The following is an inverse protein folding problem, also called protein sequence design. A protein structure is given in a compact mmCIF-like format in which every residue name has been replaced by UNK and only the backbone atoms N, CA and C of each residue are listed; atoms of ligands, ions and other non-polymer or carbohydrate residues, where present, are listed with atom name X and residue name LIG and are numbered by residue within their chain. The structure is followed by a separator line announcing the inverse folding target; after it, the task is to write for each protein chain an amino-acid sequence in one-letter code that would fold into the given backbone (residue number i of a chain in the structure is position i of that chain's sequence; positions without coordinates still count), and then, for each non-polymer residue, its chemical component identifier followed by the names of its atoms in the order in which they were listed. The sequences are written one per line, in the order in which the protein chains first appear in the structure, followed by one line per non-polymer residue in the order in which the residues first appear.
data_IF_412948006658
#
_entry.id   IF_412948006658
#
_cell.length_a   1.000
_cell.length_b   1.000
_cell.length_c   1.000
_cell.angle_alpha   90.00
_cell.angle_beta   90.00
_cell.angle_gamma   90.00
#
_symmetry.space_group_name_H-M   'P 1'
#
loop_
_entity.id
_entity.type
_entity.pdbx_description
1 polymer ?
#
# COMPACT_ATOMS: atom_id res chain seq x y z
N UNK A 1 17.26 14.31 6.44
CA UNK A 1 17.03 13.16 5.67
C UNK A 1 16.72 12.27 6.33
N UNK A 2 15.75 11.65 6.66
CA UNK A 2 15.87 10.34 7.33
C UNK A 2 16.28 8.96 6.45
N UNK A 3 16.97 8.09 7.33
CA UNK A 3 17.54 6.40 6.56
C UNK A 3 15.98 5.65 6.58
N UNK A 4 15.54 5.19 5.62
CA UNK A 4 14.66 4.28 5.50
C UNK A 4 14.95 2.97 4.75
N UNK A 5 15.12 2.14 5.38
CA UNK A 5 15.07 0.56 4.86
C UNK A 5 13.96 -0.01 4.74
N UNK A 6 13.77 -0.57 3.50
CA UNK A 6 12.53 -1.36 2.99
C UNK A 6 12.28 -3.01 2.54
N UNK A 7 12.14 -3.51 3.06
CA UNK A 7 11.67 -4.77 2.68
C UNK A 7 10.26 -5.15 2.42
N UNK A 8 10.34 -6.13 1.26
CA UNK A 8 9.40 -6.62 0.43
C UNK A 8 9.79 -8.01 0.16
N UNK A 9 8.67 -9.20 0.12
CA UNK A 9 8.63 -10.16 -0.07
C UNK A 9 7.15 -10.70 -1.26
N UNK A 10 8.35 -11.23 -2.64
CA UNK A 10 7.44 -11.22 -3.94
C UNK A 10 7.68 -12.63 -4.34
N UNK A 11 7.07 -12.92 -5.63
CA UNK A 11 7.26 -14.00 -6.27
C UNK A 11 6.10 -13.75 -7.81
N UNK A 12 7.23 -13.89 -8.60
CA UNK A 12 6.87 -13.64 -10.30
C UNK A 12 6.19 -12.49 -10.22
N UNK A 13 6.37 -11.08 -9.75
CA UNK A 13 5.80 -9.85 -10.32
C UNK A 13 6.03 -9.08 -11.28
N UNK A 14 7.23 -9.48 -12.20
CA UNK A 14 7.59 -9.30 -13.37
C UNK A 14 7.96 -7.55 -13.83
N UNK A 15 6.66 -6.71 -14.42
CA UNK A 15 7.07 -5.63 -14.40
C UNK A 15 6.43 -4.78 -12.98
N UNK A 16 5.69 -5.28 -12.31
CA UNK A 16 5.36 -5.00 -11.03
C UNK A 16 6.94 -4.39 -9.96
N UNK A 17 7.67 -5.77 -9.75
CA UNK A 17 8.66 -5.35 -9.64
C UNK A 17 10.14 -4.14 -9.74
N UNK A 18 9.92 -4.23 -11.43
CA UNK A 18 10.60 -2.77 -11.93
C UNK A 18 10.22 -1.71 -11.72
N UNK A 19 8.79 -1.83 -11.30
CA UNK A 19 7.81 -0.40 -11.31
C UNK A 19 8.37 0.25 -9.21
N UNK A 20 8.17 -0.86 -8.54
CA UNK A 20 8.52 -0.99 -7.11
C UNK A 20 10.15 -0.26 -7.12
N UNK A 21 10.93 -1.23 -7.85
CA UNK A 21 12.10 -0.73 -7.31
C UNK A 21 12.53 0.66 -8.03
N UNK A 22 12.16 0.64 -9.12
CA UNK A 22 12.24 2.61 -9.65
C UNK A 22 11.65 3.18 -8.51
N UNK A 23 10.61 3.57 -8.09
CA UNK A 23 10.36 4.21 -6.85
C UNK A 23 11.21 4.01 -5.91
N UNK A 24 11.52 3.02 -5.21
CA UNK A 24 12.20 2.95 -3.89
C UNK A 24 13.63 3.45 -3.87
N UNK A 25 14.36 2.90 -5.00
CA UNK A 25 15.29 2.88 -5.26
C UNK A 25 15.55 4.07 -5.34
N UNK A 26 15.10 5.19 -6.32
CA UNK A 26 14.67 6.60 -6.23
C UNK A 26 14.74 7.34 -4.84
N UNK A 27 13.61 6.70 -4.16
CA UNK A 27 13.57 7.65 -2.70
C UNK A 27 14.65 6.93 -1.69
N UNK A 28 15.08 6.25 -1.78
CA UNK A 28 15.82 5.85 -0.42
C UNK A 28 17.10 4.77 -1.24
N UNK A 29 17.83 4.46 -2.33
CA UNK A 29 19.27 4.10 -2.62
C UNK A 29 18.40 2.76 -2.53
N UNK A 30 19.20 1.86 -3.57
CA UNK A 30 19.55 0.97 -3.74
C UNK A 30 19.79 -0.38 -2.05
N UNK A 31 20.84 0.51 -1.47
CA UNK A 31 21.48 -0.41 -0.60
C UNK A 31 20.73 -0.65 0.43
N UNK A 32 19.60 0.66 0.40
CA UNK A 32 18.76 -0.02 1.74
C UNK A 32 17.24 -0.13 1.12
N UNK A 33 17.37 -1.02 0.18
CA UNK A 33 16.27 -2.15 -0.35
C UNK A 33 16.64 -3.29 -0.09
N UNK A 34 15.73 -4.48 1.08
CA UNK A 34 15.80 -5.97 0.58
C UNK A 34 14.76 -6.81 0.36
N UNK A 35 14.74 -7.22 -0.58
CA UNK A 35 14.09 -8.57 -1.47
C UNK A 35 14.01 -9.71 -1.18
N UNK A 36 12.82 -10.24 -0.44
CA UNK A 36 12.75 -12.07 -0.24
C UNK A 36 12.20 -12.61 -1.48
N UNK A 37 12.73 -13.12 -2.50
CA UNK A 37 12.30 -13.83 -3.67
C UNK A 37 11.50 -14.85 -2.89
N UNK A 38 10.43 -15.47 -3.06
CA UNK A 38 9.19 -16.45 -2.53
C UNK A 38 9.54 -17.27 -3.93
N UNK A 39 10.78 -17.58 -4.34
CA UNK A 39 10.79 -19.04 -5.98
C UNK A 39 10.21 -18.33 -6.86
N UNK A 40 10.60 -17.66 -7.35
CA UNK A 40 9.99 -16.98 -8.74
C UNK A 40 11.05 -18.02 -9.97
N UNK A 41 10.04 -18.00 -10.53
CA UNK A 41 10.50 -18.95 -12.72
C UNK A 41 10.10 -17.88 -12.97
N UNK A 42 9.14 -17.04 -13.20
CA UNK A 42 9.30 -15.68 -14.24
C UNK A 42 10.83 -15.22 -14.52
N UNK A 43 10.82 -15.25 -16.23
CA UNK A 43 12.26 -15.08 -16.23
C UNK A 43 12.55 -13.40 -15.96
N UNK A 44 11.64 -13.09 -16.42
CA UNK A 44 11.57 -11.49 -16.33
C UNK A 44 11.85 -10.51 -14.53
N UNK A 45 11.19 -11.61 -14.02
CA UNK A 45 11.68 -11.42 -12.50
C UNK A 45 12.84 -11.73 -12.14
N UNK A 46 13.35 -13.08 -12.51
CA UNK A 46 14.38 -12.94 -12.08
C UNK A 46 15.73 -12.19 -12.72
N UNK A 47 15.99 -11.63 -14.44
CA UNK A 47 16.53 -10.90 -14.63
C UNK A 47 16.19 -9.54 -13.44
N UNK A 48 15.33 -9.27 -13.59
CA UNK A 48 15.55 -7.40 -12.67
C UNK A 48 15.94 -8.40 -11.10
N UNK A 49 15.93 -9.32 -11.00
CA UNK A 49 16.77 -9.47 -9.39
C UNK A 49 18.29 -9.29 -9.78
N UNK A 50 18.60 -10.35 -10.85
CA UNK A 50 19.68 -10.43 -10.65
C UNK A 50 21.11 -9.14 -11.37
N UNK A 51 20.04 -8.08 -11.90
CA UNK A 51 20.07 -6.58 -12.13
C UNK A 51 20.59 -5.69 -11.17
N UNK A 52 19.35 -6.20 -10.46
CA UNK A 52 19.28 -4.62 -8.81
C UNK A 52 20.65 -5.26 -8.22
N UNK A 53 20.43 -6.76 -7.79
CA UNK A 53 21.60 -7.19 -6.82
C UNK A 53 23.07 -6.64 -7.01
N UNK A 54 23.72 -6.39 -8.89
CA UNK A 54 24.34 -5.76 -8.97
C UNK A 54 24.45 -4.09 -8.46
N UNK A 55 23.25 -3.68 -8.04
CA UNK A 55 23.18 -2.40 -7.77
C UNK A 55 23.57 -2.11 -6.43
N UNK A 56 23.22 -3.29 -5.31
CA UNK A 56 23.62 -2.82 -4.10
C UNK A 56 22.01 -3.24 -3.23
N UNK A 57 21.28 -3.55 -4.01
CA UNK A 57 20.08 -4.27 -3.48
C UNK A 57 20.23 -6.10 -2.63
N UNK A 58 19.71 -5.64 -1.53
CA UNK A 58 19.99 -7.32 -0.59
C UNK A 58 18.86 -8.07 -1.82
N UNK A 59 19.35 -9.45 -2.12
CA UNK A 59 17.97 -10.22 -3.02
C UNK A 59 18.03 -11.65 -2.02
N UNK A 60 17.44 -12.33 -1.30
CA UNK A 60 17.35 -13.21 -0.78
C UNK A 60 16.49 -14.30 -1.41
N UNK A 61 17.01 -15.02 -1.72
CA UNK A 61 16.83 -16.65 -2.35
C UNK A 61 16.15 -17.79 -1.20
N UNK A 62 16.67 -18.05 0.05
CA UNK A 62 16.87 -18.51 1.24
C UNK A 62 14.87 -19.16 1.76
N UNK A 63 14.14 -18.24 1.19
CA UNK A 63 12.96 -18.14 2.02
C UNK A 63 11.47 -18.17 1.03
N UNK A 64 12.13 -19.70 0.19
CA UNK A 64 11.26 -19.62 -1.18
C UNK A 64 10.33 -20.45 -1.34
N UNK A 65 9.18 -21.08 -0.05
CA UNK A 65 8.40 -21.90 0.01
C UNK A 65 7.09 -21.56 0.41
N UNK A 66 5.81 -22.17 0.29
CA UNK A 66 4.71 -21.28 0.14
C UNK A 66 4.35 -21.05 1.53
N UNK A 67 4.85 -21.77 2.40
CA UNK A 67 4.54 -21.83 3.83
C UNK A 67 5.65 -20.30 4.06
N UNK A 68 6.35 -19.79 3.73
CA UNK A 68 7.40 -18.72 4.24
C UNK A 68 6.36 -17.80 3.54
N UNK A 69 5.34 -17.33 2.65
CA UNK A 69 4.55 -16.92 1.97
C UNK A 69 3.61 -16.11 3.51
N UNK A 70 3.16 -17.43 3.79
CA UNK A 70 2.17 -17.36 4.66
C UNK A 70 2.68 -17.21 6.39
N UNK A 71 3.74 -16.97 6.49
CA UNK A 71 4.16 -16.80 7.58
C UNK A 71 5.34 -15.57 7.08
N UNK A 72 4.93 -14.51 6.34
CA UNK A 72 6.19 -13.43 5.84
C UNK A 72 6.38 -12.86 7.00
N UNK A 73 5.43 -12.19 7.81
CA UNK A 73 5.40 -10.95 8.85
C UNK A 73 6.24 -11.18 9.90
N UNK A 74 6.62 -12.74 10.57
CA UNK A 74 7.72 -13.33 11.03
C UNK A 74 9.16 -12.96 10.63
N UNK A 75 8.62 -13.42 9.21
CA UNK A 75 10.01 -13.30 8.18
C UNK A 75 10.86 -11.81 8.34
N UNK A 76 10.04 -10.66 7.76
CA UNK A 76 10.33 -9.29 7.65
C UNK A 76 10.76 -8.84 9.48
N UNK A 77 9.98 -9.20 10.03
CA UNK A 77 9.83 -9.07 11.53
C UNK A 77 11.88 -9.05 11.87
N UNK A 78 12.32 -10.77 11.54
CA UNK A 78 13.38 -11.05 12.08
C UNK A 78 14.62 -10.01 11.31
N UNK A 79 14.38 -10.13 9.93
CA UNK A 79 15.10 -9.15 9.07
C UNK A 79 15.49 -7.49 9.78
N UNK A 80 14.09 -6.84 10.39
CA UNK A 80 14.29 -5.86 10.94
C UNK A 80 15.12 -5.78 11.99
N UNK A 81 14.51 -6.92 13.15
CA UNK A 81 15.61 -7.35 13.89
C UNK A 81 17.18 -7.05 13.80
N UNK A 82 17.72 -8.04 12.83
CA UNK A 82 18.76 -7.81 12.24
C UNK A 82 19.62 -6.43 12.27
N UNK A 83 18.51 -5.86 11.31
CA UNK A 83 19.03 -4.29 11.11
C UNK A 83 19.42 -3.64 12.09
N UNK A 84 18.68 -3.96 13.03
CA UNK A 84 18.66 -2.83 14.37
C UNK A 84 20.12 -2.82 14.97
N UNK A 85 20.71 -4.14 14.82
CA UNK A 85 22.26 -4.37 15.42
C UNK A 85 23.61 -4.37 14.46
N UNK A 86 23.17 -3.84 12.95
CA UNK A 86 24.26 -3.96 11.72
C UNK A 86 24.01 -2.60 11.04
N UNK A 87 22.72 -1.87 10.98
CA UNK A 87 22.55 -0.26 9.93
C UNK A 87 22.46 0.92 11.23
N UNK A 88 23.02 1.58 11.25
CA UNK A 88 21.94 3.28 11.69
C UNK A 88 20.83 3.66 10.78
N UNK A 89 19.88 3.34 11.24
CA UNK A 89 18.75 3.82 10.05
C UNK A 89 17.58 4.44 11.31
N UNK A 90 16.39 5.29 10.11
CA UNK A 90 15.40 5.84 10.81
C UNK A 90 14.38 5.13 11.21
N UNK A 91 14.07 4.48 10.33
CA UNK A 91 12.63 3.88 9.95
C UNK A 91 12.96 2.05 9.14
N UNK A 92 12.10 1.35 9.02
CA UNK A 92 11.68 -0.01 8.70
C UNK A 92 10.78 -0.14 7.92
N UNK A 93 10.10 -0.32 6.98
CA UNK A 93 9.32 0.19 6.13
C UNK A 93 8.87 -1.33 5.56
N UNK A 94 8.21 -2.47 5.92
CA UNK A 94 7.45 -3.09 4.85
C UNK A 94 6.40 -2.85 4.04
N UNK A 95 6.39 -3.37 2.78
CA UNK A 95 6.15 -2.90 1.47
C UNK A 95 5.55 -4.43 0.82
N UNK A 96 4.48 -4.54 0.01
CA UNK A 96 4.11 -4.96 -1.11
C UNK A 96 4.46 -4.75 -2.52
N UNK A 97 4.66 -5.46 -3.63
CA UNK A 97 4.95 -5.21 -4.68
C UNK A 97 4.22 -4.42 -5.42
N UNK A 98 2.81 -4.48 -5.14
CA UNK A 98 2.05 -3.69 -6.03
C UNK A 98 1.97 -1.93 -5.07
N UNK A 99 3.01 -1.97 -3.98
CA UNK A 99 2.69 -0.53 -3.46
C UNK A 99 3.30 0.26 -3.87
N UNK A 100 2.95 1.82 -4.15
CA UNK A 100 3.89 2.65 -4.14
C UNK A 100 3.56 3.39 -2.77
N UNK A 101 4.74 4.55 -2.00
CA UNK A 101 4.74 5.09 -1.32
C UNK A 101 4.21 6.67 -1.70
N UNK A 102 3.01 7.49 -1.27
CA UNK A 102 3.34 9.05 -1.82
C UNK A 102 2.60 9.34 -0.01
N UNK A 103 2.29 11.10 -0.51
CA UNK A 103 2.27 11.79 0.76
C UNK A 103 1.33 12.83 0.42
N UNK A 104 0.22 12.77 1.76
CA UNK A 104 -0.15 13.82 1.62
C UNK A 104 0.10 14.85 2.07
N UNK A 105 0.62 16.20 1.34
CA UNK A 105 0.58 17.57 1.42
C UNK A 105 -0.37 18.90 1.70
N UNK A 106 0.05 20.01 1.63
CA UNK A 106 -0.90 21.00 1.64
C UNK A 106 -1.04 21.13 0.39
N UNK A 107 -0.99 20.71 -0.87
CA UNK A 107 -1.55 20.99 -1.80
C UNK A 107 -2.23 19.78 -2.43
N UNK A 108 -2.33 18.70 -2.27
CA UNK A 108 -2.78 17.59 -2.22
C UNK A 108 -2.00 16.23 -1.97
N UNK A 109 -1.79 15.16 -3.36
CA UNK A 109 -1.04 13.83 -3.15
C UNK A 109 0.22 13.89 -3.50
N UNK A 110 1.27 13.84 -3.46
CA UNK A 110 2.49 14.17 -3.64
C UNK A 110 3.54 12.43 -3.72
N UNK A 111 4.05 12.22 -5.22
CA UNK A 111 5.17 11.12 -5.28
C UNK A 111 6.34 11.42 -5.30
N UNK A 112 6.58 13.04 -4.51
CA UNK A 112 7.64 13.64 -4.88
C UNK A 112 8.62 13.45 -3.72
N UNK A 113 10.04 12.73 -3.94
CA UNK A 113 10.98 12.69 -3.05
C UNK A 113 10.85 13.23 -2.20
N UNK A 114 11.30 14.30 -2.71
CA UNK A 114 11.58 15.99 -1.04
C UNK A 114 10.45 15.71 -0.16
N UNK A 115 9.31 15.52 -0.87
CA UNK A 115 7.71 15.58 -0.02
C UNK A 115 7.83 14.61 1.01
N UNK A 116 8.20 13.21 -0.08
CA UNK A 116 8.48 11.92 1.08
C UNK A 116 9.37 12.26 2.17
N UNK A 117 10.58 12.49 2.02
CA UNK A 117 11.87 13.16 2.84
C UNK A 117 11.63 13.41 3.97
N UNK A 118 11.10 15.12 3.30
CA UNK A 118 10.48 15.98 4.59
C UNK A 118 9.62 15.12 5.76
N UNK A 119 8.48 14.69 4.98
CA UNK A 119 7.57 13.69 5.97
C UNK A 119 8.06 12.59 6.85
N UNK A 120 9.38 11.76 6.60
CA UNK A 120 10.15 10.79 7.30
C UNK A 120 10.50 11.91 8.35
N UNK A 121 11.17 13.12 7.82
CA UNK A 121 12.14 13.64 8.52
C UNK A 121 10.92 14.36 10.09
N UNK A 122 9.99 14.51 9.70
CA UNK A 122 9.19 15.09 10.78
C UNK A 122 8.39 14.08 11.97
N UNK A 123 8.96 12.75 11.24
CA UNK A 123 8.38 11.76 12.03
C UNK A 123 9.83 11.18 13.25
N UNK A 124 11.04 11.57 12.51
CA UNK A 124 12.25 11.13 13.68
C UNK A 124 11.56 11.55 15.00
N UNK A 125 12.66 10.63 15.95
CA UNK A 125 12.60 10.84 17.33
C UNK A 125 10.93 9.77 17.86
N UNK A 126 10.51 9.26 16.55
CA UNK A 126 9.43 8.38 17.37
C UNK A 126 10.03 6.90 17.82
N UNK A 127 9.20 6.65 18.71
CA UNK A 127 9.66 4.93 19.67
C UNK A 127 8.06 4.54 19.64
N UNK A 128 6.99 4.82 18.84
CA UNK A 128 5.93 4.15 18.72
C UNK A 128 5.74 3.24 16.99
N UNK A 129 4.59 2.74 16.81
CA UNK A 129 4.56 2.18 15.38
C UNK A 129 4.08 2.78 14.74
N UNK A 130 3.96 3.19 13.18
CA UNK A 130 3.96 4.47 12.43
C UNK A 130 2.18 4.02 11.43
N UNK A 131 1.12 4.72 11.24
CA UNK A 131 -0.06 4.02 10.61
C UNK A 131 -0.21 5.01 9.71
N UNK A 132 -0.05 3.79 8.62
CA UNK A 132 -0.58 4.84 7.04
C UNK A 132 -2.22 4.33 7.35
N UNK A 133 -2.94 5.29 7.34
CA UNK A 133 -4.73 5.09 8.07
C UNK A 133 -5.14 5.35 6.73
N UNK A 134 -4.49 5.15 5.73
CA UNK A 134 -5.71 5.33 4.25
C UNK A 134 -4.76 4.71 3.10
N UNK A 135 -5.09 3.92 2.66
CA UNK A 135 -5.21 3.44 1.24
C UNK A 135 -5.66 3.78 0.05
N UNK A 136 -4.78 3.78 -1.22
CA UNK A 136 -5.54 4.38 -2.38
C UNK A 136 -5.18 3.04 -3.56
N UNK A 137 -6.85 2.60 -3.63
CA UNK A 137 -6.87 1.80 -4.22
C UNK A 137 -6.85 1.92 -5.95
N UNK A 138 -6.40 1.21 -7.46
CA UNK A 138 -6.32 1.80 -8.37
C UNK A 138 -7.74 1.66 -8.98
N UNK A 139 -8.80 1.99 -9.88
CA UNK A 139 -10.14 1.82 -10.58
C UNK A 139 -9.87 1.29 -11.58
N UNK A 140 -10.73 0.20 -11.94
CA UNK A 140 -10.65 -0.93 -12.25
C UNK A 140 -10.97 -0.07 -14.01
N UNK A 141 -10.09 -0.13 -15.18
CA UNK A 141 -10.11 0.25 -16.76
C UNK A 141 -10.07 1.80 -16.73
N UNK A 142 -9.78 2.75 -15.27
CA UNK A 142 -9.14 3.88 -15.08
C UNK A 142 -8.06 4.27 -14.78
N UNK A 143 -6.98 4.03 -15.52
CA UNK A 143 -5.52 4.59 -14.87
C UNK A 143 -5.26 5.94 -14.48
N UNK A 144 -4.66 6.03 -13.72
CA UNK A 144 -4.38 6.92 -12.81
C UNK A 144 -6.01 7.61 -11.58
N UNK A 145 -6.91 7.00 -11.24
CA UNK A 145 -7.58 6.82 -10.41
C UNK A 145 -7.40 6.01 -9.50
N UNK A 146 -7.54 6.24 -9.05
CA UNK A 146 -7.51 5.86 -7.31
C UNK A 146 -8.78 6.11 -6.21
N UNK A 147 -9.10 5.09 -5.61
CA UNK A 147 -10.01 5.27 -4.36
C UNK A 147 -9.76 5.12 -3.03
N UNK A 148 -9.89 5.81 -2.09
CA UNK A 148 -9.27 5.52 -0.87
C UNK A 148 -10.49 3.96 -0.37
N UNK A 149 -9.95 2.67 0.66
CA UNK A 149 -10.18 2.12 1.13
C UNK A 149 -9.64 2.05 2.13
N UNK A 150 -10.58 3.16 3.32
CA UNK A 150 -10.49 3.17 4.82
C UNK A 150 -10.38 2.14 5.81
N UNK A 151 -10.41 1.02 5.95
CA UNK A 151 -10.34 -0.05 6.79
C UNK A 151 -9.16 -1.38 6.00
N UNK A 152 -8.40 -0.52 5.47
CA UNK A 152 -7.21 -0.95 5.10
C UNK A 152 -5.93 -0.19 5.31
N UNK A 153 -5.25 -0.45 6.50
CA UNK A 153 -3.93 0.19 6.59
C UNK A 153 -3.45 -0.51 6.46
N UNK A 154 -1.99 0.09 6.43
CA UNK A 154 -0.55 -0.51 6.79
C UNK A 154 0.19 0.20 7.50
N UNK A 155 1.26 -0.21 8.00
CA UNK A 155 2.34 0.66 9.32
C UNK A 155 3.88 -0.18 8.75
N UNK A 156 4.52 0.53 9.47
CA UNK A 156 6.00 0.85 9.36
C UNK A 156 6.23 1.41 11.18
N UNK A 157 7.88 1.00 11.27
CA UNK A 157 8.16 1.13 12.70
C UNK A 157 9.67 2.13 12.74
N UNK A 158 9.75 3.14 13.70
CA UNK A 158 10.93 3.59 13.95
C UNK A 158 12.40 2.27 14.30
N UNK A 159 13.50 2.53 13.77
CA UNK A 159 14.52 1.77 14.32
C UNK A 159 14.72 1.06 16.08
N UNK A 160 14.83 0.13 15.91
CA UNK A 160 15.14 -0.22 17.20
C UNK A 160 14.10 -0.77 17.80
N UNK A 161 12.77 -0.61 17.30
CA UNK A 161 11.61 -0.89 17.97
C UNK A 161 10.93 -1.97 17.83
N UNK A 162 10.93 -2.28 16.89
CA UNK A 162 9.95 -3.42 15.93
C UNK A 162 9.80 -4.65 17.14
N UNK A 163 8.64 -4.80 17.12
CA UNK A 163 8.43 -6.43 18.24
C UNK A 163 7.81 -7.43 17.23
N UNK A 164 7.04 -7.14 16.51
CA UNK A 164 6.23 -8.05 15.42
C UNK A 164 5.31 -7.37 14.36
N UNK A 165 5.43 -8.01 13.07
CA UNK A 165 5.06 -7.81 12.18
C UNK A 165 3.69 -8.61 11.48
N UNK A 166 2.69 -8.03 11.22
CA UNK A 166 1.86 -9.45 10.44
C UNK A 166 1.93 -9.62 9.25
N UNK A 167 1.46 -10.83 8.94
CA UNK A 167 1.92 -11.30 7.40
C UNK A 167 1.01 -10.07 6.57
N UNK A 168 -0.08 -9.35 6.50
CA UNK A 168 -0.37 -8.34 5.65
C UNK A 168 0.15 -6.81 6.07
N UNK A 169 1.34 -7.00 7.25
CA UNK A 169 1.73 -5.66 7.34
C UNK A 169 0.96 -4.46 7.75
N UNK A 170 -0.22 -4.72 8.33
CA UNK A 170 -1.64 -4.34 8.53
C UNK A 170 -0.68 -3.20 10.00
N UNK A 171 -0.61 -4.16 10.54
CA UNK A 171 -0.04 -3.66 11.79
C UNK A 171 1.12 -4.12 12.77
N UNK A 172 2.19 -3.82 12.16
CA UNK A 172 3.27 -3.87 12.78
C UNK A 172 3.18 -3.49 14.80
N UNK A 173 4.40 -3.55 15.37
CA UNK A 173 3.84 -3.05 16.78
C UNK A 173 5.29 -3.00 16.78
N UNK A 174 5.02 -1.87 18.10
CA UNK A 174 6.81 -1.65 18.85
C UNK A 174 6.77 -2.21 19.95
N UNK A 175 7.99 -2.63 20.27
CA UNK A 175 8.63 -2.94 22.02
C UNK A 175 8.88 -1.98 22.71
N UNK A 176 8.62 -0.86 22.69
CA UNK A 176 8.92 0.28 23.41
C UNK A 176 7.39 0.85 23.95
N UNK A 177 6.72 0.87 22.69
CA UNK A 177 5.23 1.97 23.18
C UNK A 177 4.21 0.87 22.03
N UNK A 178 3.30 0.47 22.83
CA UNK A 178 2.16 -0.19 21.87
C UNK A 178 1.02 0.55 21.06
N UNK A 179 0.88 1.90 21.16
CA UNK A 179 0.63 2.68 20.46
C UNK A 179 1.07 2.82 19.23
N UNK A 180 0.06 3.84 18.32
CA UNK A 180 0.51 4.09 17.09
C UNK A 180 -0.08 5.43 16.84
N UNK A 181 1.41 6.26 16.10
CA UNK A 181 0.96 7.12 15.27
C UNK A 181 0.47 7.48 13.93
N UNK A 182 -0.58 8.46 13.73
CA UNK A 182 -1.02 8.52 12.30
C UNK A 182 0.02 9.02 11.29
N UNK A 183 0.44 8.73 10.30
CA UNK A 183 0.99 9.56 9.00
C UNK A 183 0.52 10.18 7.58
N UNK A 184 0.90 10.96 7.20
CA UNK A 184 0.76 11.82 5.96
C UNK A 184 0.96 10.60 5.31
N UNK A 185 1.24 9.36 5.25
CA UNK A 185 1.37 8.90 4.16
C UNK A 185 0.42 7.84 3.80
N UNK A 186 0.62 7.48 2.40
CA UNK A 186 -0.31 6.23 1.74
C UNK A 186 0.18 5.40 0.90
N UNK A 187 -0.16 4.46 0.26
CA UNK A 187 0.19 3.68 -0.47
C UNK A 187 -1.11 4.00 -1.75
N UNK A 188 -0.22 3.99 -3.19
CA UNK A 188 -1.08 3.66 -4.24
C UNK A 188 -0.87 1.69 -4.37
N UNK A 189 -1.98 1.31 -4.54
CA UNK A 189 -2.27 -0.27 -5.10
C UNK A 189 -2.62 -0.29 -6.06
N UNK A 190 -1.77 -0.82 -6.79
CA UNK A 190 -1.84 -1.46 -8.27
C UNK A 190 -2.73 -3.07 -7.91
N UNK A 191 -3.90 -2.77 -6.80
CA UNK A 191 -4.53 -4.17 -6.86
C UNK A 191 -5.30 -4.30 -7.91
N UNK A 192 -5.91 -3.55 -8.88
CA UNK A 192 -6.68 -3.86 -10.03
C UNK A 192 -6.18 -4.08 -11.54
N UNK A 193 -6.42 -5.22 -11.89
CA UNK A 193 -5.64 -5.73 -13.26
C UNK A 193 -7.31 -5.77 -14.14
N UNK A 194 -6.85 -5.79 -15.78
CA UNK A 194 -7.54 -6.36 -16.43
C UNK A 194 -8.49 -7.42 -15.87
N UNK A 195 -9.86 -7.14 -16.04
CA UNK A 195 -10.75 -8.55 -15.26
C UNK A 195 -10.35 -9.89 -15.32
N UNK A 196 -9.82 -10.28 -16.51
CA UNK A 196 -9.47 -11.84 -16.55
C UNK A 196 -8.14 -12.17 -16.40
N UNK A 197 -7.17 -10.90 -15.89
CA UNK A 197 -6.11 -11.31 -15.36
C UNK A 197 -5.39 -11.09 -14.29
N UNK A 198 -6.91 -10.51 -13.37
CA UNK A 198 -7.43 -10.43 -11.95
C UNK A 198 -7.93 -11.56 -11.63
N UNK A 199 -9.00 -12.28 -12.27
CA UNK A 199 -9.57 -13.41 -12.40
C UNK A 199 -9.02 -14.54 -12.29
N UNK A 200 -8.22 -14.41 -12.95
CA UNK A 200 -6.89 -15.69 -13.00
C UNK A 200 -5.92 -15.71 -11.65
N UNK A 201 -5.58 -14.57 -11.47
CA UNK A 201 -4.52 -14.48 -10.42
C UNK A 201 -5.07 -15.05 -9.17
N UNK A 202 -6.72 -14.81 -9.01
CA UNK A 202 -7.27 -15.12 -7.97
C UNK A 202 -7.72 -16.94 -7.62
N UNK A 203 -7.78 -17.08 -9.05
CA UNK A 203 -8.21 -18.72 -9.41
C UNK A 203 -6.79 -19.00 -8.65
N UNK A 204 -5.58 -19.06 -8.87
CA UNK A 204 -4.77 -19.55 -8.47
C UNK A 204 -4.22 -19.13 -7.43
N UNK A 205 -4.64 -18.07 -6.55
CA UNK A 205 -4.28 -17.64 -5.13
C UNK A 205 -5.01 -18.76 -4.09
N UNK A 206 -6.69 -19.45 -4.35
CA UNK A 206 -7.50 -20.35 -3.80
C UNK A 206 -7.33 -21.62 -4.44
N UNK A 207 -6.46 -21.91 -5.28
CA UNK A 207 -6.32 -23.05 -5.65
C UNK A 207 -5.94 -24.34 -4.77
N UNK A 208 -6.87 -25.35 -5.07
CA UNK A 208 -6.52 -26.03 -4.21
C UNK A 208 -7.33 -26.31 -2.87
N UNK A 209 -8.19 -24.41 -2.66
CA UNK A 209 -8.77 -24.95 -1.41
C UNK A 209 -10.80 -25.02 -1.81
N UNK A 210 -10.88 -24.92 -3.00
CA UNK A 210 -12.25 -25.20 -3.54
C UNK A 210 -12.56 -25.16 -4.91
N UNK A 211 -13.41 -25.70 -5.79
CA UNK A 211 -13.40 -25.57 -7.33
C UNK A 211 -13.53 -24.44 -7.26
N UNK A 212 -12.45 -23.76 -8.08
CA UNK A 212 -12.84 -21.88 -8.71
C UNK A 212 -13.40 -22.19 -9.74
N UNK A 213 -14.10 -23.11 -10.58
CA UNK A 213 -14.82 -22.89 -11.42
C UNK A 213 -16.63 -23.58 -11.56
N UNK A 214 -16.58 -23.51 -10.16
CA UNK A 214 -18.09 -23.96 -9.88
C UNK A 214 -18.61 -23.09 -8.82
N UNK A 215 -19.49 -22.09 -9.12
CA UNK A 215 -20.18 -20.97 -8.14
C UNK A 215 -20.78 -21.41 -7.02
N UNK A 216 -21.25 -22.62 -7.27
CA UNK A 216 -22.35 -23.62 -6.15
C UNK A 216 -21.02 -23.94 -5.22
N UNK A 217 -19.88 -24.22 -5.26
CA UNK A 217 -19.05 -25.26 -4.41
C UNK A 217 -18.26 -23.23 -3.82
N UNK A 218 -18.09 -22.26 -4.53
CA UNK A 218 -17.49 -21.18 -3.72
C UNK A 218 -18.50 -20.74 -3.10
N UNK A 219 -19.64 -20.81 -3.50
CA UNK A 219 -20.76 -20.24 -2.07
C UNK A 219 -20.69 -21.12 -0.98
N UNK A 220 -20.75 -22.18 -1.46
CA UNK A 220 -20.89 -23.61 0.12
C UNK A 220 -19.08 -23.22 0.66
N UNK A 221 -18.13 -22.72 0.17
CA UNK A 221 -17.16 -22.83 1.15
C UNK A 221 -17.16 -21.27 1.74
N UNK A 222 -17.89 -20.17 1.55
CA UNK A 222 -17.98 -18.87 2.09
C UNK A 222 -19.18 -18.90 3.26
N UNK A 223 -19.44 -20.30 3.46
CA UNK A 223 -20.42 -20.40 4.80
C UNK A 223 -19.53 -21.29 5.53
N UNK A 224 -18.11 -21.57 5.36
CA UNK A 224 -17.78 -21.77 6.82
C UNK A 224 -16.89 -20.48 7.52
N UNK A 225 -16.86 -20.96 8.88
CA UNK A 225 -15.93 -19.81 9.22
C UNK A 225 -14.88 -19.47 9.84
N UNK A 226 -14.67 -18.50 9.29
CA UNK A 226 -12.75 -18.13 9.14
C UNK A 226 -12.21 -19.18 7.87
N UNK A 227 -13.18 -19.05 6.65
CA UNK A 227 -12.84 -19.78 5.82
C UNK A 227 -11.39 -19.06 4.80
N UNK A 228 -10.18 -20.22 4.87
CA UNK A 228 -8.96 -19.49 4.24
C UNK A 228 -8.58 -18.98 3.49
N UNK A 229 -8.56 -17.54 2.83
CA UNK A 229 -8.65 -16.32 1.69
C UNK A 229 -10.22 -16.87 1.49
N UNK A 230 -10.75 -16.44 2.10
CA UNK A 230 -12.85 -16.51 2.31
C UNK A 230 -12.43 -14.99 1.11
N UNK A 231 -11.73 -13.81 1.46
CA UNK A 231 -12.19 -13.01 0.54
C UNK A 231 -11.91 -12.84 -1.16
N UNK A 232 -10.54 -14.10 -1.25
CA UNK A 232 -10.41 -14.27 -2.73
C UNK A 232 -11.40 -15.16 -3.14
N UNK A 233 -12.00 -15.96 -2.08
CA UNK A 233 -13.19 -16.64 -2.61
C UNK A 233 -14.94 -15.71 -3.34
N UNK A 234 -14.65 -15.04 -2.13
CA UNK A 234 -15.88 -13.92 -2.39
C UNK A 234 -15.66 -13.04 -3.70
N UNK A 235 -14.45 -12.65 -4.26
CA UNK A 235 -14.13 -12.09 -5.50
C UNK A 235 -14.09 -12.88 -6.58
N UNK A 236 -13.96 -14.13 -6.37
CA UNK A 236 -14.54 -14.51 -7.81
C UNK A 236 -15.63 -14.71 -8.41
N UNK A 237 -16.70 -14.53 -7.29
CA UNK A 237 -18.79 -14.39 -7.58
C UNK A 237 -18.48 -13.16 -8.36
N UNK A 238 -17.73 -12.16 -8.29
CA UNK A 238 -17.91 -10.74 -8.59
C UNK A 238 -17.91 -10.87 -10.35
N UNK A 239 -18.47 -10.16 -11.20
CA UNK A 239 -18.96 -10.56 -12.39
C UNK A 239 -18.33 -9.20 -13.18
N UNK A 240 -18.21 -9.36 -14.31
CA UNK A 240 -17.15 -8.24 -15.09
C UNK A 240 -17.54 -6.63 -15.20
N UNK A 241 -18.90 -6.71 -15.10
CA UNK A 241 -19.99 -5.53 -14.96
C UNK A 241 -19.47 -5.06 -13.79
N UNK A 242 -19.87 -5.55 -12.26
CA UNK A 242 -19.51 -5.37 -10.70
C UNK A 242 -18.44 -5.29 -10.94
N UNK A 243 -17.26 -5.40 -11.29
CA UNK A 243 -15.80 -5.03 -11.03
C UNK A 243 -15.40 -3.85 -11.48
N UNK A 244 -15.98 -3.53 -12.93
CA UNK A 244 -15.89 -1.94 -12.94
C UNK A 244 -16.85 -1.21 -12.64
N UNK A 245 -17.15 -1.14 -11.63
CA UNK A 245 -18.25 -0.32 -11.14
C UNK A 245 -17.86 -0.51 -9.51
N UNK A 246 -16.84 -0.87 -8.97
CA UNK A 246 -16.79 -1.43 -7.14
C UNK A 246 -16.01 -0.07 -6.72
N UNK A 247 -16.33 1.29 -7.43
CA UNK A 247 -15.70 2.54 -7.03
C UNK A 247 -16.78 3.81 -7.43
N UNK A 248 -18.24 3.54 -7.86
CA UNK A 248 -18.79 4.46 -8.61
C UNK A 248 -19.34 5.36 -7.21
N UNK A 249 -19.67 4.33 -5.91
CA UNK A 249 -20.06 5.00 -5.12
C UNK A 249 -19.45 6.20 -4.34
N UNK A 250 -17.34 5.56 -4.50
CA UNK A 250 -16.74 6.46 -3.93
C UNK A 250 -16.64 8.10 -4.33
N UNK A 251 -15.64 8.55 -3.57
CA UNK A 251 -14.61 9.52 -4.25
C UNK A 251 -13.25 8.96 -4.73
N UNK A 252 -12.81 9.34 -6.01
CA UNK A 252 -11.85 9.54 -6.57
C UNK A 252 -10.51 10.55 -6.78
N UNK A 253 -9.55 9.99 -6.54
CA UNK A 253 -8.28 11.08 -6.75
C UNK A 253 -7.70 10.23 -8.02
N UNK A 254 -7.28 11.44 -8.96
CA UNK A 254 -6.79 11.13 -9.98
C UNK A 254 -5.14 11.46 -9.50
N UNK A 255 -4.46 10.45 -9.83
CA UNK A 255 -2.78 10.52 -9.83
C UNK A 255 -1.71 10.52 -11.12
N UNK A 256 -1.69 11.30 -11.38
CA UNK A 256 -0.82 11.74 -12.57
C UNK A 256 0.14 10.53 -12.84
N UNK A 257 1.17 10.77 -13.93
CA UNK A 257 2.09 9.83 -13.82
C UNK A 257 3.18 10.67 -13.40
N UNK A 258 3.47 10.19 -11.89
CA UNK A 258 5.01 11.16 -11.36
C UNK A 258 4.09 11.58 -10.56
N UNK A 259 5.00 13.11 -9.86
CA UNK A 259 4.52 14.12 -8.98
C UNK A 259 3.70 14.75 -9.63
N UNK A 260 2.63 15.36 -9.11
CA UNK A 260 2.10 16.34 -10.18
C UNK A 260 1.59 17.62 -8.88
N UNK A 261 1.94 18.84 -9.26
CA UNK A 261 1.35 20.03 -8.43
C UNK A 261 0.07 20.02 -8.58
N UNK A 262 -0.94 19.26 -9.27
CA UNK A 262 -2.48 19.53 -9.11
C UNK A 262 -2.54 18.00 -9.20
N UNK A 263 -4.04 17.74 -8.16
CA UNK A 263 -4.61 16.87 -7.78
C UNK A 263 -6.18 17.20 -8.30
N UNK A 264 -6.80 16.14 -8.88
CA UNK A 264 -8.27 16.22 -9.41
C UNK A 264 -9.00 15.08 -8.30
N UNK A 265 -10.07 15.31 -8.11
CA UNK A 265 -10.94 14.70 -7.08
C UNK A 265 -12.60 14.58 -7.79
N UNK A 266 -13.23 13.61 -7.84
CA UNK A 266 -14.27 13.43 -8.31
C UNK A 266 -15.18 12.13 -7.33
N UNK A 267 -16.39 11.87 -7.66
CA UNK A 267 -17.38 11.42 -6.86
C UNK A 267 -19.18 11.03 -7.33
N UNK A 268 -19.71 10.12 -6.73
CA UNK A 268 -21.05 10.12 -7.00
C UNK A 268 -21.33 12.02 -6.34
N UNK A 269 -22.06 12.67 -7.23
CA UNK A 269 -22.72 14.12 -6.99
C UNK A 269 -21.51 15.40 -7.26
N UNK A 270 -19.99 15.02 -7.79
CA UNK A 270 -19.13 15.58 -7.33
C UNK A 270 -18.44 15.52 -8.84
N UNK A 271 -18.60 16.66 -9.28
CA UNK A 271 -18.13 16.97 -10.53
C UNK A 271 -16.45 16.89 -11.50
N UNK A 272 -15.71 16.09 -11.24
CA UNK A 272 -14.31 16.20 -12.13
C UNK A 272 -13.59 17.65 -11.86
N UNK A 273 -13.14 17.81 -10.42
CA UNK A 273 -12.55 19.51 -10.37
C UNK A 273 -11.14 18.82 -9.88
N UNK A 274 -10.28 20.48 -10.13
CA UNK A 274 -9.14 20.49 -9.00
C UNK A 274 -9.40 20.53 -7.75
N UNK A 275 -8.48 19.86 -6.81
CA UNK A 275 -8.43 19.83 -5.32
C UNK A 275 -8.29 21.24 -5.15
N UNK A 276 -8.48 21.72 -3.79
CA UNK A 276 -8.02 23.06 -3.45
C UNK A 276 -8.07 23.07 -2.11
N UNK A 277 -7.16 22.98 -1.69
CA UNK A 277 -6.97 22.75 0.25
C UNK A 277 -7.46 24.27 0.87
N UNK A 278 -6.78 25.28 0.58
CA UNK A 278 -7.81 26.54 0.98
C UNK A 278 -9.15 27.01 0.90
N UNK A 279 -9.30 26.76 -0.30
CA UNK A 279 -11.15 26.34 -0.01
C UNK A 279 -12.09 25.79 0.65
N UNK A 280 -11.33 24.39 0.62
CA UNK A 280 -11.95 23.31 1.89
C UNK A 280 -11.66 23.84 2.83
N UNK A 281 -10.38 24.31 3.40
CA UNK A 281 -10.25 24.66 4.98
C UNK A 281 -10.84 25.97 5.39
N UNK A 282 -11.78 26.91 4.01
CA UNK A 282 -12.05 27.90 3.83
C UNK A 282 -13.38 27.46 4.56
N UNK A 283 -14.17 26.37 3.45
CA UNK A 283 -15.21 25.90 4.28
C UNK A 283 -15.31 24.84 5.80
N UNK A 284 -14.69 24.54 5.88
CA UNK A 284 -14.12 23.60 6.88
C UNK A 284 -13.28 24.01 7.59
N UNK A 285 -13.36 25.16 8.83
CA UNK A 285 -12.22 25.12 9.69
C UNK A 285 -11.69 24.52 10.85
N UNK A 286 -12.68 23.77 10.90
CA UNK A 286 -12.94 22.23 12.26
C UNK A 286 -11.57 21.23 11.80
N UNK A 287 -11.47 21.18 10.29
CA UNK A 287 -10.44 19.92 10.25
C UNK A 287 -9.20 20.72 10.17
N UNK A 288 -8.80 22.14 10.10
CA UNK A 288 -7.52 22.83 10.36
C UNK A 288 -7.26 22.51 11.77
N UNK A 289 -8.27 22.56 12.45
CA UNK A 289 -7.72 22.67 14.15
C UNK A 289 -7.51 21.15 14.79
N UNK A 290 -8.37 20.08 13.62
CA UNK A 290 -8.92 18.50 14.42
C UNK A 290 -8.03 17.85 13.84
N UNK A 291 -7.75 17.78 12.87
CA UNK A 291 -7.39 16.99 11.32
C UNK A 291 -5.56 17.46 11.27
N UNK A 292 -4.20 16.66 11.90
CA UNK A 292 -3.33 17.15 11.26
C UNK A 292 -2.05 16.59 10.77
N UNK A 293 -3.21 15.41 9.53
CA UNK A 293 -2.50 15.22 8.81
C UNK A 293 -2.87 15.39 6.97
N UNK A 294 -3.59 16.30 7.02
CA UNK A 294 -4.00 16.67 5.39
C UNK A 294 -5.55 16.72 5.36
N UNK A 295 -5.86 17.71 4.57
CA UNK A 295 -7.44 18.16 4.37
C UNK A 295 -7.48 17.43 3.44
N UNK A 296 -6.83 17.40 2.42
CA UNK A 296 -7.09 15.74 1.25
C UNK A 296 -7.47 14.66 1.67
N UNK A 297 -6.25 14.20 2.76
CA UNK A 297 -6.75 12.90 3.32
C UNK A 297 -8.03 12.93 4.06
N UNK A 298 -8.43 13.97 4.65
CA UNK A 298 -9.71 13.72 5.35
C UNK A 298 -10.79 14.25 4.32
N UNK A 299 -11.01 14.84 3.58
CA UNK A 299 -11.94 14.65 2.53
C UNK A 299 -11.96 13.30 1.89
N UNK A 300 -10.85 12.65 1.65
CA UNK A 300 -10.67 11.19 1.03
C UNK A 300 -11.76 9.91 1.80
N UNK A 301 -11.33 10.18 3.15
CA UNK A 301 -11.63 9.47 4.55
C UNK A 301 -12.57 10.04 4.89
N UNK A 302 -13.33 10.97 5.25
CA UNK A 302 -14.43 11.30 5.82
C UNK A 302 -15.55 12.84 5.46
N UNK A 303 -14.58 13.34 5.03
CA UNK A 303 -15.20 14.47 4.15
C UNK A 303 -16.63 14.60 3.13
N UNK A 304 -15.89 13.51 2.53
CA UNK A 304 -17.17 13.45 1.21
C UNK A 304 -18.49 12.53 1.40
N UNK A 305 -18.02 11.55 2.72
CA UNK A 305 -19.54 10.77 3.29
C UNK A 305 -20.27 11.22 3.93
N UNK A 306 -19.66 12.60 5.16
CA UNK A 306 -20.06 13.79 5.30
C UNK A 306 -20.97 14.07 4.24
N UNK A 307 -20.41 14.25 3.05
CA UNK A 307 -21.46 15.37 2.34
C UNK A 307 -20.74 17.01 2.49
N UNK A 308 -19.39 16.88 2.57
CA UNK A 308 -18.75 18.15 2.84
C UNK A 308 -18.59 18.62 1.60
N UNK A 309 -19.24 19.68 1.19
CA UNK A 309 -18.53 20.55 -0.30
C UNK A 309 -17.38 20.88 -0.26
N UNK A 310 -16.59 20.74 -1.62
CA UNK A 310 -15.38 20.92 -1.56
C UNK A 310 -15.29 22.77 -1.40
N UNK A 311 -16.02 23.70 -1.54
CA UNK A 311 -16.18 24.96 -1.60
C UNK A 311 -17.22 25.54 -0.60
N UNK A 312 -17.20 26.81 0.19
CA UNK A 312 -18.14 27.59 0.74
C UNK A 312 -19.43 27.97 0.08
#
# INVERSE_FOLDING_TARGET
MAIVRVVMMQRDEGTALARWITHYAWLFGFENLTILDNGSVDPQTLSILDAVEKQGVTVRRDLNQSHDFHRKGGHLTRIIQGWDGLYNYDFALPVDCDELLAVFTEDGLSLDKTAIHEAFDALKGTDCALRIDTSLFNVPGRPGWYAPIRHFHKGFVAAKTISICDDGQHEPRSAVRDEFKSTAFTYLHNHHLPYTDWRERLKNKVSGLVDVNDDAALRAYLTQPHAEGAHAVEALLVTPEEYMHLYDDSVRVFVGVGSTPITFVEGPEVKTTVWNTDAYLAAHPDVKQHYTIGALQHYLRDGFREKRPLTA
#
